data_IF_414269684691
#
_entry.id   IF_414269684691
#
_cell.length_a   1.000
_cell.length_b   1.000
_cell.length_c   1.000
_cell.angle_alpha   90.00
_cell.angle_beta   90.00
_cell.angle_gamma   90.00
#
_symmetry.space_group_name_H-M   'P 1'
#
loop_
_entity.id
_entity.type
_entity.pdbx_description
1 polymer ?
#
# COMPACT_ATOMS: atom_id res chain seq x y z
N UNK A 1 25.91 17.63 28.32
CA UNK A 1 24.86 16.99 27.84
C UNK A 1 24.97 18.15 26.73
N UNK A 2 24.13 17.61 25.86
CA UNK A 2 24.31 17.87 24.41
C UNK A 2 22.70 19.07 24.87
N UNK A 3 22.81 19.86 24.23
CA UNK A 3 21.37 21.11 23.95
C UNK A 3 20.06 20.50 23.63
N UNK A 4 20.21 19.55 22.45
CA UNK A 4 19.00 18.53 22.14
C UNK A 4 18.78 17.76 23.10
N UNK A 5 19.41 17.07 24.24
CA UNK A 5 19.47 16.31 25.29
C UNK A 5 17.97 17.03 25.95
N UNK A 6 18.15 18.27 26.33
CA UNK A 6 17.17 19.26 27.38
C UNK A 6 16.11 19.63 26.62
N UNK A 7 15.97 19.98 25.46
CA UNK A 7 15.15 20.03 24.50
C UNK A 7 14.03 18.59 24.96
N UNK A 8 14.74 17.37 24.28
CA UNK A 8 13.99 15.94 24.73
C UNK A 8 13.31 15.72 26.07
N UNK A 9 14.20 16.33 27.28
CA UNK A 9 13.49 15.78 28.09
C UNK A 9 12.27 16.67 28.44
N UNK A 10 12.16 18.02 28.02
CA UNK A 10 11.00 19.04 27.85
C UNK A 10 9.95 18.77 27.05
N UNK A 11 10.51 17.78 25.85
CA UNK A 11 9.50 17.40 24.84
C UNK A 11 9.06 16.28 25.13
N UNK A 12 9.14 15.03 26.27
CA UNK A 12 8.52 14.29 26.80
C UNK A 12 7.59 14.82 27.92
N UNK A 13 7.17 15.97 27.87
CA UNK A 13 5.90 16.38 28.69
C UNK A 13 4.88 16.64 28.12
N UNK A 14 5.23 17.24 26.59
CA UNK A 14 4.05 17.18 25.77
C UNK A 14 3.17 15.86 25.68
N UNK A 15 1.60 16.65 25.77
CA UNK A 15 0.72 16.00 25.58
C UNK A 15 0.17 16.08 24.06
N UNK A 16 -0.07 17.01 23.48
CA UNK A 16 -0.48 16.93 22.20
C UNK A 16 0.17 18.39 21.74
N UNK A 17 -0.18 17.44 20.24
CA UNK A 17 0.69 18.72 18.75
C UNK A 17 -0.11 20.52 19.87
N UNK A 18 -1.41 20.67 20.23
CA UNK A 18 -1.94 22.12 20.36
C UNK A 18 -1.13 22.39 21.58
N UNK A 19 -0.93 21.89 22.56
CA UNK A 19 0.38 22.17 23.46
C UNK A 19 1.51 23.00 22.91
N UNK A 20 2.07 22.07 21.62
CA UNK A 20 3.53 23.07 21.44
C UNK A 20 3.04 23.80 20.42
N UNK A 21 1.92 24.16 20.26
CA UNK A 21 1.58 25.63 19.83
C UNK A 21 1.40 26.84 20.73
N UNK A 22 1.59 26.39 22.06
CA UNK A 22 1.07 27.60 23.02
C UNK A 22 2.28 28.51 23.18
N UNK A 23 2.50 29.72 23.66
CA UNK A 23 3.47 30.53 24.11
C UNK A 23 4.08 29.97 24.79
N UNK A 24 3.94 29.67 26.32
CA UNK A 24 4.45 28.97 27.24
C UNK A 24 5.38 27.80 26.73
N UNK A 25 4.76 27.19 26.25
CA UNK A 25 5.80 25.95 25.18
C UNK A 25 7.13 26.45 24.65
N UNK A 26 6.82 27.48 24.18
CA UNK A 26 7.82 28.18 23.28
C UNK A 26 9.39 28.85 24.24
N UNK A 27 8.31 29.58 25.33
CA UNK A 27 9.25 30.39 26.26
C UNK A 27 10.11 29.08 26.67
N UNK A 28 9.69 27.92 27.49
CA UNK A 28 9.88 26.97 27.72
C UNK A 28 11.07 26.34 26.90
N UNK A 29 10.89 26.05 26.07
CA UNK A 29 11.86 25.47 24.79
C UNK A 29 12.78 26.02 24.44
N UNK A 30 12.88 27.54 24.60
CA UNK A 30 13.59 28.53 24.26
C UNK A 30 15.03 28.60 25.10
N UNK A 31 14.67 28.07 26.56
CA UNK A 31 16.25 28.06 27.51
C UNK A 31 17.01 27.42 27.61
N UNK A 32 16.39 26.15 26.84
CA UNK A 32 17.22 24.83 26.29
C UNK A 32 17.88 25.34 25.45
N UNK A 33 17.86 26.31 24.13
CA UNK A 33 18.55 25.83 23.27
C UNK A 33 19.70 27.00 23.03
N UNK A 34 20.42 26.65 21.80
CA UNK A 34 21.47 27.95 21.44
C UNK A 34 20.83 28.99 21.01
N UNK A 35 21.42 30.41 21.19
CA UNK A 35 21.25 31.38 20.62
C UNK A 35 20.49 31.16 18.69
N UNK A 36 21.68 30.45 18.27
CA UNK A 36 21.62 30.20 16.93
C UNK A 36 22.45 28.79 16.88
N UNK A 37 21.87 28.04 15.70
CA UNK A 37 22.52 27.28 15.66
C UNK A 37 21.88 26.47 13.76
N UNK A 38 22.50 25.92 13.01
CA UNK A 38 22.74 25.09 12.20
C UNK A 38 21.72 24.36 11.68
N UNK A 39 21.05 23.81 10.13
CA UNK A 39 20.26 22.14 10.19
C UNK A 39 21.54 21.43 10.35
N UNK A 40 22.87 21.50 10.16
CA UNK A 40 23.84 20.52 9.97
C UNK A 40 24.09 20.16 11.69
N UNK A 41 24.32 21.29 12.72
CA UNK A 41 24.28 21.02 13.61
C UNK A 41 23.18 20.24 14.54
N UNK A 42 22.21 20.70 13.81
CA UNK A 42 20.80 19.95 14.43
C UNK A 42 20.77 17.93 13.80
N UNK A 43 21.23 17.75 12.73
CA UNK A 43 21.51 16.65 12.20
C UNK A 43 22.58 16.15 12.94
N UNK A 44 23.57 16.87 13.44
CA UNK A 44 24.71 15.77 14.48
C UNK A 44 24.24 15.40 15.76
N UNK A 45 23.44 16.68 16.00
CA UNK A 45 22.86 16.16 17.21
C UNK A 45 21.80 15.00 18.02
N UNK A 46 21.43 15.12 16.43
CA UNK A 46 19.89 14.20 16.61
C UNK A 46 20.59 12.58 16.15
N UNK A 47 21.52 12.37 15.27
CA UNK A 47 22.13 11.28 14.43
C UNK A 47 21.54 10.47 15.36
N UNK A 48 22.82 10.19 16.96
CA UNK A 48 22.80 9.23 17.35
C UNK A 48 21.22 8.90 17.86
N UNK A 49 20.47 9.73 18.92
CA UNK A 49 19.20 9.25 19.10
C UNK A 49 18.12 9.11 18.25
N UNK A 50 18.48 9.71 16.66
CA UNK A 50 17.48 9.33 16.04
C UNK A 50 17.59 7.46 15.71
N UNK A 51 19.16 7.28 15.56
CA UNK A 51 19.03 5.74 14.91
C UNK A 51 19.28 4.86 16.46
N UNK A 52 19.44 4.97 17.63
CA UNK A 52 19.17 4.34 18.59
C UNK A 52 17.51 4.48 18.66
N UNK A 53 16.57 5.00 19.10
CA UNK A 53 15.01 4.66 18.61
C UNK A 53 14.95 3.76 17.57
N UNK A 54 15.41 4.29 16.07
CA UNK A 54 15.08 3.39 15.26
C UNK A 54 15.56 1.63 15.15
N UNK A 55 16.63 1.75 15.89
CA UNK A 55 16.46 0.19 15.86
C UNK A 55 15.56 -0.99 16.84
N UNK A 56 15.52 -1.97 15.68
CA UNK A 56 14.61 -3.23 16.13
C UNK A 56 14.40 -3.74 17.27
N UNK A 57 15.39 -3.24 18.46
CA UNK A 57 15.86 -3.94 20.04
C UNK A 57 14.76 -2.57 20.69
N UNK A 58 14.90 -1.90 20.04
CA UNK A 58 14.21 -0.44 21.12
C UNK A 58 13.24 0.50 20.61
N UNK A 59 12.42 0.11 19.28
CA UNK A 59 11.75 0.93 19.06
C UNK A 59 10.85 1.37 20.04
N UNK A 60 10.90 2.01 20.75
CA UNK A 60 9.72 2.29 21.82
C UNK A 60 9.09 3.44 21.02
N UNK A 61 8.03 3.86 21.07
CA UNK A 61 6.77 4.50 20.39
C UNK A 61 6.83 5.69 21.31
N UNK A 62 7.03 5.74 22.45
CA UNK A 62 7.21 7.13 23.36
C UNK A 62 8.38 8.05 22.63
N UNK A 63 9.67 6.95 22.98
CA UNK A 63 11.20 7.36 22.62
C UNK A 63 10.79 7.86 21.67
N UNK A 64 10.59 7.17 20.00
CA UNK A 64 10.17 7.96 19.14
C UNK A 64 9.35 9.15 18.93
N UNK A 65 8.07 9.05 19.78
CA UNK A 65 7.54 10.22 19.69
C UNK A 65 8.34 11.70 20.20
N UNK A 66 8.68 11.29 21.02
CA UNK A 66 9.42 12.07 21.92
C UNK A 66 11.12 12.64 21.29
N UNK A 67 11.36 12.14 20.37
CA UNK A 67 12.51 12.70 19.36
C UNK A 67 11.61 13.85 17.91
N UNK A 68 10.93 12.70 17.73
CA UNK A 68 10.23 13.74 16.57
C UNK A 68 9.53 15.26 17.33
N UNK A 69 8.91 14.98 18.41
CA UNK A 69 8.77 15.93 19.21
C UNK A 69 9.98 17.58 18.88
N UNK A 70 10.67 16.74 19.72
CA UNK A 70 11.80 17.81 19.62
C UNK A 70 12.55 18.70 18.24
N UNK A 71 12.34 17.84 17.70
CA UNK A 71 13.14 18.28 16.17
C UNK A 71 12.03 19.10 15.64
N UNK A 72 10.58 18.86 15.82
CA UNK A 72 9.77 19.52 15.09
C UNK A 72 9.88 20.70 15.81
N UNK A 73 9.86 21.18 17.56
CA UNK A 73 10.06 22.03 18.61
C UNK A 73 11.47 22.88 17.39
N UNK A 74 12.60 22.18 17.12
CA UNK A 74 13.64 22.75 16.97
C UNK A 74 13.16 23.97 15.61
N UNK A 75 12.39 22.81 14.65
CA UNK A 75 12.14 23.90 13.44
C UNK A 75 10.72 24.69 13.35
N UNK A 76 9.99 24.37 13.66
CA UNK A 76 8.71 25.19 14.07
C UNK A 76 8.78 26.35 14.67
N UNK A 77 9.04 26.36 16.43
CA UNK A 77 9.06 27.00 17.30
C UNK A 77 10.46 27.72 17.28
N UNK A 78 11.16 27.53 16.91
CA UNK A 78 12.75 27.90 16.83
C UNK A 78 13.50 28.30 15.84
N UNK A 79 12.91 28.05 14.44
CA UNK A 79 13.41 28.23 13.29
C UNK A 79 13.70 29.31 13.19
N UNK A 80 13.68 30.38 13.81
CA UNK A 80 13.63 31.96 13.81
C UNK A 80 15.48 31.54 14.69
N UNK A 81 16.00 30.93 14.92
CA UNK A 81 17.44 30.89 15.60
C UNK A 81 18.28 29.73 14.35
N UNK A 82 17.40 29.12 13.56
CA UNK A 82 18.92 28.38 12.40
C UNK A 82 18.93 29.07 11.49
N UNK A 83 20.02 29.33 11.38
CA UNK A 83 20.98 29.92 10.56
C UNK A 83 21.26 29.46 9.46
N UNK A 84 21.51 29.87 7.89
CA UNK A 84 21.02 28.97 6.73
C UNK A 84 23.01 29.14 6.45
N UNK A 85 23.13 27.57 5.90
CA UNK A 85 24.33 27.21 6.07
C UNK A 85 24.52 26.65 4.18
N UNK A 86 24.55 27.46 3.23
CA UNK A 86 24.21 26.93 1.86
C UNK A 86 24.99 26.10 1.61
N UNK A 87 26.30 25.85 1.92
CA UNK A 87 26.83 24.72 1.78
C UNK A 87 27.04 23.74 1.99
N UNK A 88 25.81 23.27 3.68
CA UNK A 88 25.87 22.02 4.35
C UNK A 88 24.33 21.49 4.41
N UNK A 89 23.36 22.57 3.89
CA UNK A 89 22.15 22.37 4.21
C UNK A 89 21.39 21.32 3.47
N UNK A 90 21.90 21.39 2.17
CA UNK A 90 20.99 20.19 1.48
C UNK A 90 21.57 18.70 2.12
N UNK A 91 22.08 18.25 2.40
CA UNK A 91 22.76 17.24 2.91
C UNK A 91 22.69 17.23 4.16
N UNK A 92 22.84 17.91 5.32
CA UNK A 92 21.48 18.09 6.55
C UNK A 92 20.35 17.58 6.27
N UNK A 93 19.63 18.20 5.30
CA UNK A 93 18.23 17.86 5.39
C UNK A 93 17.97 16.74 5.26
N UNK A 94 18.80 15.97 3.93
CA UNK A 94 18.91 14.90 3.88
C UNK A 94 18.92 13.96 4.28
N UNK A 95 19.71 13.76 5.39
CA UNK A 95 20.06 12.84 6.59
C UNK A 95 18.75 13.03 7.84
N UNK A 96 18.57 14.05 7.84
CA UNK A 96 17.72 14.53 8.37
C UNK A 96 16.24 14.23 8.39
N UNK A 97 16.52 14.05 7.35
CA UNK A 97 14.53 13.33 6.30
C UNK A 97 14.81 11.84 6.71
N UNK A 98 16.01 10.91 6.64
CA UNK A 98 16.76 10.00 6.11
C UNK A 98 16.25 9.48 7.64
N UNK A 99 16.66 10.30 8.69
CA UNK A 99 16.08 9.53 9.88
C UNK A 99 15.22 9.38 11.05
N UNK A 100 14.02 11.29 10.13
CA UNK A 100 12.82 10.80 10.56
C UNK A 100 12.03 9.83 10.06
N UNK A 101 12.48 9.76 8.73
CA UNK A 101 11.72 8.39 7.70
C UNK A 101 11.43 6.70 8.62
N UNK A 102 13.58 7.17 9.22
CA UNK A 102 13.33 5.77 9.66
C UNK A 102 12.63 4.99 10.81
N UNK A 103 11.95 6.26 12.11
CA UNK A 103 11.18 6.21 13.07
C UNK A 103 9.74 5.68 12.39
N UNK A 104 9.08 6.30 11.18
CA UNK A 104 8.01 5.79 10.71
C UNK A 104 7.85 4.37 9.73
N UNK A 105 9.17 4.30 9.12
CA UNK A 105 9.35 2.93 8.10
C UNK A 105 9.05 1.66 8.89
N UNK A 106 7.67 1.34 8.13
CA UNK A 106 7.18 0.01 8.23
C UNK A 106 7.65 -1.20 7.76
N UNK A 107 8.70 -0.96 8.22
CA UNK A 107 10.01 -2.35 7.64
C UNK A 107 10.41 -2.82 8.94
N UNK A 108 10.40 -4.23 8.29
CA UNK A 108 11.02 -4.93 9.85
C UNK A 108 12.22 -5.17 9.35
N UNK A 109 13.29 -5.04 10.23
CA UNK A 109 14.75 -4.87 9.75
C UNK A 109 15.83 -6.31 10.81
N UNK A 110 15.19 -7.17 11.34
CA UNK A 110 15.29 -8.33 12.02
C UNK A 110 15.91 -9.57 10.81
N UNK A 111 16.94 -10.69 11.36
CA UNK A 111 17.23 -11.61 9.79
C UNK A 111 15.70 -12.33 10.91
N UNK A 112 15.23 -12.76 9.47
CA UNK A 112 13.32 -13.57 9.69
C UNK A 112 13.75 -14.73 9.13
N UNK A 113 14.71 -15.40 8.66
CA UNK A 113 15.06 -16.51 8.41
C UNK A 113 14.40 -17.56 8.54
N UNK A 114 14.38 -18.06 10.11
CA UNK A 114 14.42 -19.19 10.63
C UNK A 114 12.72 -18.65 11.45
N UNK A 115 11.88 -17.38 11.58
CA UNK A 115 10.98 -17.14 11.85
C UNK A 115 9.50 -17.85 11.66
N UNK A 116 8.78 -18.32 12.11
CA UNK A 116 7.41 -19.40 11.61
C UNK A 116 6.30 -18.13 11.23
N UNK A 117 6.10 -18.23 10.04
CA UNK A 117 4.62 -17.49 9.04
C UNK A 117 3.64 -16.73 10.33
N UNK A 118 3.50 -17.18 11.17
CA UNK A 118 2.45 -16.57 11.84
C UNK A 118 3.28 -15.41 13.13
N UNK A 119 4.58 -15.61 13.99
CA UNK A 119 5.45 -15.24 13.91
C UNK A 119 5.92 -13.62 12.95
N UNK A 120 6.26 -14.09 12.08
CA UNK A 120 6.47 -12.83 11.30
C UNK A 120 5.32 -11.93 10.93
N UNK A 121 3.75 -12.54 10.73
CA UNK A 121 2.75 -11.66 10.13
C UNK A 121 2.41 -10.83 11.82
N UNK A 122 2.84 -11.03 12.82
CA UNK A 122 2.39 -10.59 14.27
C UNK A 122 3.69 -9.54 14.47
N UNK A 123 4.74 -9.96 14.70
CA UNK A 123 5.79 -8.85 14.05
C UNK A 123 5.36 -7.60 13.28
N UNK A 124 4.92 -8.32 12.13
CA UNK A 124 4.59 -6.61 10.72
C UNK A 124 3.73 -6.14 11.35
N UNK A 125 2.49 -6.57 11.75
CA UNK A 125 1.39 -6.41 12.07
C UNK A 125 1.73 -5.44 13.58
N UNK A 126 2.46 -4.93 15.03
CA UNK A 126 2.85 -4.93 15.84
C UNK A 126 4.04 -3.59 14.84
N UNK A 127 4.71 -3.49 14.35
CA UNK A 127 5.88 -2.70 13.00
C UNK A 127 5.00 -1.85 12.57
N UNK A 128 3.76 -1.75 11.91
CA UNK A 128 2.77 -1.35 11.23
C UNK A 128 1.68 -0.13 12.12
N UNK A 129 1.11 -1.17 13.39
CA UNK A 129 1.13 0.07 14.27
C UNK A 129 1.76 1.11 15.24
N UNK A 130 3.09 0.52 15.49
CA UNK A 130 3.94 1.70 16.15
C UNK A 130 4.24 2.75 15.50
N UNK A 131 4.39 2.33 13.91
CA UNK A 131 4.53 3.33 12.53
C UNK A 131 3.36 3.85 12.85
N UNK A 132 2.29 3.76 13.21
CA UNK A 132 1.04 4.78 12.29
C UNK A 132 0.88 5.37 13.73
N UNK A 133 1.11 5.50 14.62
CA UNK A 133 0.75 5.93 15.91
C UNK A 133 2.05 7.46 16.10
N UNK A 134 3.47 7.16 15.44
CA UNK A 134 4.05 7.97 15.25
C UNK A 134 4.09 9.00 13.69
N UNK A 135 4.03 8.21 12.77
CA UNK A 135 3.12 8.66 11.29
C UNK A 135 3.05 10.35 10.98
N UNK A 136 1.91 10.37 11.55
CA UNK A 136 1.09 11.72 11.28
C UNK A 136 2.78 12.85 12.04
N UNK A 137 2.82 12.64 12.96
CA UNK A 137 4.09 13.34 13.57
C UNK A 137 5.29 13.28 12.85
N UNK A 138 5.57 12.09 12.38
CA UNK A 138 7.05 12.45 11.44
C UNK A 138 6.73 13.31 9.89
N UNK A 139 5.68 12.93 9.25
CA UNK A 139 5.34 13.36 8.12
C UNK A 139 5.12 15.22 8.20
N UNK A 140 5.01 15.87 9.39
CA UNK A 140 4.56 17.16 10.04
C UNK A 140 5.89 17.26 10.24
N UNK A 141 6.77 16.59 10.69
CA UNK A 141 8.42 17.16 10.89
C UNK A 141 9.06 17.26 9.69
N UNK A 142 8.40 16.19 8.81
CA UNK A 142 9.37 16.39 7.39
C UNK A 142 8.99 17.54 6.56
N UNK A 143 7.76 17.60 6.44
CA UNK A 143 6.72 19.03 5.87
C UNK A 143 8.11 20.22 6.69
N UNK A 144 7.72 20.16 8.01
CA UNK A 144 8.53 21.21 8.93
C UNK A 144 10.63 21.64 8.03
N UNK A 145 10.37 20.43 8.02
CA UNK A 145 11.92 20.57 7.47
C UNK A 145 12.47 21.03 5.87
N UNK A 146 11.46 20.84 4.96
CA UNK A 146 11.53 21.06 3.59
C UNK A 146 11.30 22.70 3.52
N UNK A 147 10.47 22.99 4.71
CA UNK A 147 10.26 24.14 4.48
C UNK A 147 10.98 25.30 4.91
N UNK A 148 12.36 24.94 5.71
CA UNK A 148 13.84 25.65 6.36
C UNK A 148 14.66 25.80 5.11
N UNK A 149 14.47 25.65 4.04
CA UNK A 149 15.15 25.25 2.70
C UNK A 149 14.56 26.68 1.96
N UNK A 150 15.69 27.26 1.08
CA UNK A 150 15.01 28.40 0.27
C UNK A 150 14.95 27.80 -1.05
N UNK A 151 16.28 26.86 -1.38
CA UNK A 151 15.64 25.73 -2.54
C UNK A 151 15.09 24.66 -2.40
N UNK A 152 14.51 23.89 -3.74
CA UNK A 152 13.90 22.62 -3.38
C UNK A 152 15.30 21.78 -2.96
N UNK A 153 14.93 20.70 -2.55
CA UNK A 153 15.75 19.51 -1.87
C UNK A 153 15.59 18.26 -2.24
N UNK A 154 16.11 17.52 -3.18
CA UNK A 154 15.24 16.20 -3.53
C UNK A 154 16.06 15.24 -2.35
N UNK A 155 14.46 14.42 -1.82
CA UNK A 155 15.01 13.29 -0.48
C UNK A 155 15.56 12.11 -1.42
N UNK A 156 15.89 11.37 -0.29
CA UNK A 156 16.61 10.17 -0.79
C UNK A 156 14.85 9.12 -1.16
N UNK A 157 15.16 8.27 -2.09
CA UNK A 157 14.16 7.17 -2.35
C UNK A 157 13.57 6.36 -1.24
N UNK A 158 14.40 5.87 -0.29
CA UNK A 158 14.08 5.59 1.30
C UNK A 158 12.96 6.63 1.70
N UNK A 159 13.30 7.87 1.80
CA UNK A 159 11.89 8.98 2.33
C UNK A 159 10.87 8.53 1.66
N UNK A 160 10.94 8.73 0.12
CA UNK A 160 10.29 8.65 -0.83
C UNK A 160 9.18 6.89 -0.65
N UNK A 161 10.11 5.71 -0.69
CA UNK A 161 8.99 4.89 -0.15
C UNK A 161 8.00 5.07 1.08
N UNK A 162 8.89 5.37 1.84
CA UNK A 162 8.30 5.55 3.10
C UNK A 162 7.27 6.46 3.38
N UNK A 163 7.20 8.05 2.46
CA UNK A 163 5.87 9.00 1.83
C UNK A 163 4.61 7.82 1.39
N UNK A 164 5.20 7.18 0.49
CA UNK A 164 3.93 6.34 -0.26
C UNK A 164 3.39 5.24 0.70
N UNK A 165 3.68 4.84 1.52
CA UNK A 165 3.29 3.75 3.21
C UNK A 165 1.79 4.77 3.40
N UNK A 166 2.05 6.16 3.00
CA UNK A 166 0.83 7.03 3.94
C UNK A 166 0.23 8.20 3.20
N UNK A 167 0.43 7.38 1.67
CA UNK A 167 -0.49 8.48 1.14
C UNK A 167 -1.88 7.79 0.73
N UNK A 168 -2.38 6.90 1.44
CA UNK A 168 -3.78 6.58 1.11
C UNK A 168 -4.41 6.14 2.88
N UNK A 169 -4.97 6.30 2.74
CA UNK A 169 -6.61 6.96 4.63
C UNK A 169 -6.66 5.28 4.73
N UNK A 170 -6.75 3.94 4.01
CA UNK A 170 -6.52 2.87 5.02
C UNK A 170 -5.62 2.50 5.25
N UNK A 171 -4.52 2.70 5.43
CA UNK A 171 -3.14 2.37 6.13
C UNK A 171 -2.42 3.62 7.18
N UNK A 172 -3.22 5.33 6.82
CA UNK A 172 -2.37 5.95 7.25
C UNK A 172 -3.07 6.45 9.14
N UNK A 173 -3.70 5.33 8.89
CA UNK A 173 -4.71 5.48 10.73
C UNK A 173 -5.80 6.29 10.80
N UNK A 174 -6.57 6.82 9.51
CA UNK A 174 -7.67 7.43 9.43
C UNK A 174 -7.65 8.81 9.47
N UNK A 175 -6.14 9.34 8.98
CA UNK A 175 -6.00 10.73 9.34
C UNK A 175 -5.81 11.60 8.22
N UNK A 176 -7.12 12.10 7.29
CA UNK A 176 -6.55 13.00 6.16
C UNK A 176 -5.53 14.02 6.09
N UNK A 177 -5.26 14.63 7.03
CA UNK A 177 -4.24 15.27 7.00
C UNK A 177 -2.82 14.90 7.02
N UNK A 178 -2.78 13.94 7.48
CA UNK A 178 -1.24 12.95 7.05
C UNK A 178 -0.97 12.69 5.42
N UNK A 179 -2.25 11.79 5.04
CA UNK A 179 -2.81 11.93 3.79
C UNK A 179 -1.88 12.89 3.03
N UNK A 180 -2.66 13.99 3.30
CA UNK A 180 -2.56 15.44 2.36
C UNK A 180 -1.31 15.40 2.29
N UNK A 181 -0.64 15.72 4.03
CA UNK A 181 0.88 16.49 3.90
C UNK A 181 1.60 15.03 3.22
N UNK A 182 1.73 13.76 2.88
CA UNK A 182 2.18 12.78 2.17
C UNK A 182 2.26 12.93 0.95
N UNK A 183 1.20 12.57 0.38
CA UNK A 183 0.86 13.30 -0.97
C UNK A 183 1.49 14.94 -1.62
N UNK A 184 1.27 15.95 -0.95
CA UNK A 184 2.08 16.88 -0.91
C UNK A 184 3.39 17.13 -1.00
N UNK A 185 3.84 16.90 -0.42
CA UNK A 185 5.47 16.11 -0.04
C UNK A 185 6.02 15.16 -1.40
N UNK A 186 5.37 14.38 -1.85
CA UNK A 186 5.71 13.66 -2.98
C UNK A 186 5.75 14.11 -4.31
N UNK A 187 4.61 14.92 -4.58
CA UNK A 187 4.20 16.02 -5.75
C UNK A 187 5.05 17.63 -5.33
N UNK A 188 5.84 17.64 -4.68
CA UNK A 188 7.07 18.85 -4.28
C UNK A 188 8.00 18.27 -5.11
N UNK A 189 8.31 16.91 -4.83
CA UNK A 189 9.72 15.76 -5.33
C UNK A 189 10.07 15.99 -6.97
N UNK A 190 8.69 16.13 -7.50
CA UNK A 190 8.52 16.07 -8.90
C UNK A 190 8.87 17.45 -9.36
N UNK A 191 8.91 18.55 -8.89
CA UNK A 191 9.50 20.24 -8.78
C UNK A 191 10.70 20.40 -8.48
N UNK A 192 11.81 19.29 -8.15
CA UNK A 192 13.34 20.04 -7.71
C UNK A 192 13.78 19.50 -9.18
N UNK A 193 14.40 20.99 -9.42
CA UNK A 193 15.40 20.40 -10.44
C UNK A 193 16.15 19.40 -10.60
N UNK A 194 16.26 18.63 -12.05
CA UNK A 194 17.09 17.57 -12.38
C UNK A 194 16.19 16.33 -11.53
N UNK A 195 14.93 16.44 -11.05
CA UNK A 195 14.37 15.29 -10.96
C UNK A 195 13.94 14.82 -11.59
N UNK A 196 13.90 13.09 -11.60
CA UNK A 196 13.15 12.52 -12.34
C UNK A 196 11.66 13.29 -12.47
N UNK A 197 10.76 13.03 -13.96
CA UNK A 197 9.60 12.98 -13.72
C UNK A 197 8.44 12.08 -13.07
N UNK A 198 7.37 12.37 -12.82
CA UNK A 198 6.19 11.57 -12.47
C UNK A 198 6.26 10.09 -12.46
N UNK A 199 6.32 10.20 -13.92
CA UNK A 199 6.37 8.94 -14.96
C UNK A 199 7.55 8.02 -14.46
N UNK A 200 8.37 8.85 -14.28
CA UNK A 200 9.96 8.24 -14.91
C UNK A 200 10.26 7.66 -13.17
N UNK A 201 9.91 8.55 -12.15
CA UNK A 201 9.55 7.81 -10.91
C UNK A 201 8.83 6.65 -10.77
N UNK A 202 7.02 6.70 -11.61
CA UNK A 202 6.57 5.56 -11.36
C UNK A 202 7.42 4.21 -11.66
N UNK A 203 7.78 4.39 -12.98
CA UNK A 203 7.83 3.33 -13.47
C UNK A 203 9.30 2.71 -13.09
N UNK A 204 10.64 3.66 -13.43
CA UNK A 204 12.04 3.27 -12.79
C UNK A 204 11.85 3.23 -11.63
N UNK A 205 11.38 3.97 -10.77
CA UNK A 205 12.09 3.47 -9.16
C UNK A 205 10.83 2.66 -8.67
N UNK A 206 9.53 3.15 -8.46
CA UNK A 206 8.76 2.56 -7.56
C UNK A 206 8.47 0.89 -8.51
N UNK A 207 7.75 1.08 -9.47
CA UNK A 207 7.54 -0.19 -10.07
C UNK A 207 9.24 -1.38 -10.54
N UNK A 208 10.19 -0.60 -11.26
CA UNK A 208 11.00 -1.64 -11.79
C UNK A 208 12.47 -1.72 -10.66
N UNK A 209 12.70 -0.63 -9.44
CA UNK A 209 13.77 -0.38 -8.64
C UNK A 209 13.45 -0.82 -7.52
N UNK A 210 12.36 -0.77 -7.22
CA UNK A 210 11.54 -1.09 -5.56
C UNK A 210 10.31 -2.16 -5.68
N UNK A 211 9.26 -2.11 -6.63
CA UNK A 211 7.90 -3.64 -6.49
C UNK A 211 8.66 -4.18 -6.77
N UNK A 212 9.79 -4.48 -7.90
CA UNK A 212 9.58 -6.06 -8.84
C UNK A 212 10.84 -6.72 -8.01
N UNK A 213 11.75 -6.57 -7.12
CA UNK A 213 12.76 -7.18 -6.40
C UNK A 213 12.13 -7.90 -5.25
N UNK A 214 11.31 -6.74 -4.69
CA UNK A 214 9.88 -7.39 -3.57
C UNK A 214 9.45 -8.69 -3.83
N UNK A 215 8.90 -8.36 -5.27
CA UNK A 215 7.55 -9.47 -5.31
C UNK A 215 8.33 -10.86 -6.49
N UNK A 216 9.82 -11.14 -6.86
CA UNK A 216 10.15 -11.67 -7.74
C UNK A 216 10.46 -13.23 -7.40
N UNK A 217 10.20 -13.27 -5.59
CA UNK A 217 10.26 -14.66 -5.81
C UNK A 217 8.76 -15.20 -5.52
N UNK A 218 7.65 -14.08 -5.28
CA UNK A 218 6.42 -14.71 -5.11
C UNK A 218 5.20 -15.02 -6.68
N UNK A 219 6.33 -14.68 -7.42
CA UNK A 219 5.32 -14.65 -8.78
C UNK A 219 4.61 -16.14 -9.72
N UNK A 220 3.47 -15.46 -10.06
CA UNK A 220 2.74 -16.22 -9.96
C UNK A 220 3.11 -17.58 -11.45
N UNK A 221 3.09 -18.52 -11.28
CA UNK A 221 3.16 -19.60 -12.58
C UNK A 221 2.24 -19.16 -13.74
N UNK A 222 0.91 -18.80 -13.41
CA UNK A 222 0.05 -18.71 -14.17
C UNK A 222 0.32 -17.43 -15.72
N UNK A 223 1.69 -17.19 -15.55
CA UNK A 223 2.22 -15.68 -16.25
C UNK A 223 3.76 -16.30 -16.46
N UNK A 224 4.10 -15.70 -18.01
CA UNK A 224 5.48 -15.61 -18.17
C UNK A 224 6.38 -14.44 -18.07
N UNK A 225 7.61 -14.50 -17.83
CA UNK A 225 8.35 -13.68 -17.57
C UNK A 225 7.45 -12.26 -18.40
N UNK A 226 7.12 -11.59 -19.40
CA UNK A 226 6.40 -10.90 -19.60
C UNK A 226 4.81 -10.27 -19.29
N UNK A 227 4.35 -11.15 -18.35
CA UNK A 227 3.70 -10.89 -17.85
C UNK A 227 2.13 -11.65 -18.31
N UNK A 228 2.25 -12.61 -19.94
CA UNK A 228 1.27 -12.94 -20.67
C UNK A 228 1.00 -13.81 -20.02
N UNK A 229 -0.16 -14.69 -20.52
CA UNK A 229 -0.48 -16.17 -20.06
C UNK A 229 0.50 -16.94 -20.17
N UNK A 230 0.64 -17.49 -19.35
CA UNK A 230 1.39 -19.21 -19.61
C UNK A 230 0.90 -20.28 -20.46
N UNK A 231 1.26 -20.71 -21.48
CA UNK A 231 0.76 -21.73 -21.92
C UNK A 231 0.66 -23.15 -21.65
N UNK A 232 2.15 -23.11 -20.68
CA UNK A 232 2.84 -24.62 -20.39
C UNK A 232 3.12 -24.30 -18.35
N UNK A 233 1.84 -24.23 -17.74
CA UNK A 233 2.25 -24.64 -16.10
C UNK A 233 2.92 -25.54 -16.19
N UNK A 234 4.33 -25.22 -15.64
CA UNK A 234 5.15 -26.65 -15.54
C UNK A 234 4.36 -27.21 -13.95
N UNK A 235 4.09 -28.58 -14.66
CA UNK A 235 3.16 -29.59 -14.16
C UNK A 235 2.27 -29.15 -12.39
N UNK A 236 1.56 -28.59 -12.97
CA UNK A 236 0.07 -28.42 -12.05
C UNK A 236 -0.23 -29.55 -11.37
N UNK A 237 0.07 -30.18 -11.56
CA UNK A 237 0.05 -31.82 -10.79
C UNK A 237 1.14 -32.29 -10.15
N UNK A 238 2.20 -31.74 -10.08
CA UNK A 238 3.49 -31.69 -8.78
C UNK A 238 3.74 -30.64 -8.34
N UNK A 239 3.09 -29.53 -8.24
CA UNK A 239 2.81 -28.43 -7.22
C UNK A 239 1.49 -28.67 -6.31
N UNK A 240 0.96 -29.86 -6.92
CA UNK A 240 -0.46 -29.73 -5.89
C UNK A 240 -0.28 -30.53 -4.45
N UNK A 241 1.16 -30.64 -3.95
CA UNK A 241 1.27 -31.36 -2.42
C UNK A 241 2.51 -30.37 -1.80
N UNK A 242 3.03 -29.48 -2.09
CA UNK A 242 3.59 -28.56 -1.60
C UNK A 242 3.00 -27.35 -1.39
N UNK A 243 2.75 -26.90 0.22
CA UNK A 243 2.01 -25.92 0.74
C UNK A 243 2.70 -24.36 -0.16
N UNK A 244 2.08 -23.24 0.05
CA UNK A 244 2.81 -22.18 -0.69
C UNK A 244 3.85 -21.81 0.81
N UNK A 245 5.11 -21.54 -0.10
CA UNK A 245 6.14 -20.57 1.13
C UNK A 245 5.46 -19.49 1.37
N UNK A 246 5.58 -19.26 2.69
CA UNK A 246 5.03 -18.13 3.50
C UNK A 246 6.12 -17.89 4.51
N UNK A 247 7.29 -17.29 3.99
CA UNK A 247 8.33 -17.00 4.37
C UNK A 247 8.88 -15.85 4.03
N UNK A 248 9.46 -14.70 4.78
CA UNK A 248 10.22 -13.82 4.84
C UNK A 248 10.78 -13.59 3.46
N UNK A 249 11.88 -14.66 3.03
CA UNK A 249 12.36 -14.97 1.97
C UNK A 249 11.89 -14.74 0.57
N UNK A 250 10.29 -15.53 0.53
CA UNK A 250 9.92 -15.73 -0.50
C UNK A 250 8.83 -15.12 -0.74
N UNK A 251 8.42 -13.93 0.59
CA UNK A 251 7.41 -12.75 0.36
C UNK A 251 8.16 -12.01 1.82
N UNK A 252 9.45 -11.32 0.80
CA UNK A 252 9.74 -10.11 1.99
C UNK A 252 8.33 -8.54 1.48
N UNK A 253 8.15 -8.48 0.60
CA UNK A 253 6.83 -7.59 0.53
C UNK A 253 5.88 -7.88 1.48
N UNK A 254 5.56 -9.41 1.92
CA UNK A 254 4.35 -9.38 3.01
C UNK A 254 5.22 -9.11 4.55
N UNK A 255 6.29 -9.72 4.79
CA UNK A 255 7.01 -10.03 6.02
C UNK A 255 7.86 -8.90 6.51
N UNK A 256 8.46 -8.19 5.50
CA UNK A 256 9.60 -7.68 6.19
C UNK A 256 9.06 -6.20 5.48
N UNK A 257 9.41 -5.65 4.59
CA UNK A 257 8.44 -4.16 3.68
C UNK A 257 7.20 -3.79 3.58
N UNK A 258 6.31 -3.46 4.52
CA UNK A 258 4.63 -3.45 4.71
C UNK A 258 4.56 -2.00 3.60
N UNK A 259 5.31 -0.98 2.90
CA UNK A 259 5.47 -0.48 2.26
C UNK A 259 4.90 -0.52 0.95
N UNK A 260 5.14 -1.97 0.55
CA UNK A 260 4.79 -2.57 -0.79
C UNK A 260 3.83 -1.95 -1.20
N UNK A 261 2.44 -2.51 -0.60
CA UNK A 261 1.22 -2.76 -1.09
C UNK A 261 0.35 -1.52 -0.97
N UNK A 262 0.71 -0.51 -0.09
CA UNK A 262 0.84 0.85 -0.45
C UNK A 262 1.31 1.96 -1.60
N UNK A 263 2.42 1.03 -1.81
CA UNK A 263 3.58 1.49 -2.90
C UNK A 263 2.75 1.05 -4.17
N UNK A 264 2.40 0.25 -4.32
CA UNK A 264 1.45 -1.17 -5.43
C UNK A 264 0.06 0.25 -5.61
N UNK A 265 -0.78 0.35 -4.47
CA UNK A 265 -1.94 1.36 -4.81
C UNK A 265 -1.66 2.53 -4.99
N UNK A 266 -0.88 3.13 -4.77
CA UNK A 266 -0.12 4.15 -5.33
C UNK A 266 0.47 4.19 -6.65
N UNK A 267 0.98 3.50 -7.32
CA UNK A 267 1.00 3.14 -8.88
C UNK A 267 0.04 2.94 -9.62
N UNK A 268 -0.92 2.33 -9.38
CA UNK A 268 -2.22 1.73 -10.04
C UNK A 268 -3.32 3.50 -10.05
N UNK A 269 -3.25 4.12 -8.51
CA UNK A 269 -3.63 5.29 -8.98
C UNK A 269 -3.30 6.16 -9.92
N UNK A 270 -2.13 6.49 -9.66
CA UNK A 270 -1.38 7.84 -10.53
C UNK A 270 -1.05 7.20 -11.85
N UNK A 271 -0.81 6.34 -11.97
CA UNK A 271 -0.89 5.67 -13.72
C UNK A 271 -1.98 6.09 -14.27
N UNK A 272 -2.31 6.80 -15.51
CA UNK A 272 -2.81 7.02 -16.33
C UNK A 272 -3.16 5.74 -17.50
N UNK A 273 -4.13 6.13 -18.56
CA UNK A 273 -4.34 4.69 -19.48
C UNK A 273 -2.97 4.55 -20.16
N UNK A 274 -2.47 5.13 -21.06
CA UNK A 274 -1.51 5.76 -21.69
C UNK A 274 -0.77 4.75 -21.41
N UNK A 275 -0.02 5.34 -19.97
CA UNK A 275 1.34 4.21 -18.90
C UNK A 275 0.86 3.02 -18.73
N UNK A 276 -0.30 2.55 -18.15
CA UNK A 276 -0.26 1.03 -18.33
C UNK A 276 -0.76 0.47 -19.52
N UNK A 277 -1.08 0.92 -20.83
CA UNK A 277 -1.01 0.28 -22.05
C UNK A 277 0.59 0.43 -21.89
N UNK A 278 1.50 0.78 -22.28
CA UNK A 278 3.03 0.82 -22.50
C UNK A 278 3.72 -0.14 -21.24
N UNK A 279 3.34 -0.30 -20.20
CA UNK A 279 4.07 -0.25 -18.64
C UNK A 279 3.51 -1.85 -18.08
N UNK A 280 2.30 -2.30 -18.27
CA UNK A 280 1.24 -3.03 -17.57
C UNK A 280 2.06 -4.18 -17.38
N UNK A 281 3.21 -5.03 -17.82
CA UNK A 281 4.17 -6.28 -17.59
C UNK A 281 4.71 -6.02 -16.49
N UNK A 282 4.86 -4.79 -15.73
CA UNK A 282 5.18 -4.42 -14.43
C UNK A 282 4.18 -4.49 -13.52
N UNK A 283 2.74 -4.43 -13.89
CA UNK A 283 1.94 -4.68 -12.77
C UNK A 283 1.68 -5.67 -12.89
N UNK A 284 1.30 -6.75 -13.74
CA UNK A 284 0.57 -7.87 -13.70
C UNK A 284 0.96 -9.00 -12.98
N UNK A 285 2.52 -9.59 -12.05
CA UNK A 285 2.84 -10.08 -11.41
C UNK A 285 2.59 -9.76 -9.93
N UNK A 286 2.64 -8.33 -9.69
CA UNK A 286 2.44 -7.83 -8.20
C UNK A 286 0.94 -7.76 -7.84
N UNK A 287 -0.06 -7.80 -9.16
CA UNK A 287 -1.61 -7.33 -8.58
C UNK A 287 -2.49 -8.98 -8.74
N UNK A 288 -1.49 -9.89 -9.83
CA UNK A 288 -2.16 -11.22 -9.10
C UNK A 288 -1.39 -11.98 -8.05
N UNK A 289 -0.33 -12.19 -7.14
CA UNK A 289 0.27 -12.49 -6.12
C UNK A 289 -0.34 -11.86 -5.08
N UNK A 290 -1.18 -10.30 -4.98
CA UNK A 290 -2.09 -9.89 -4.38
C UNK A 290 -3.16 -10.55 -3.83
N UNK A 291 -3.61 -10.42 -5.62
CA UNK A 291 -5.52 -10.87 -5.63
C UNK A 291 -5.43 -12.46 -5.32
N UNK A 292 -4.31 -13.40 -5.16
CA UNK A 292 -4.29 -15.16 -4.98
C UNK A 292 -3.62 -15.10 -3.53
N UNK A 293 -3.20 -14.23 -2.54
CA UNK A 293 -2.90 -14.33 -1.48
C UNK A 293 -4.12 -14.86 -0.35
N UNK A 294 -3.14 -16.20 0.53
CA UNK A 294 -4.17 -16.10 1.27
C UNK A 294 -4.74 -15.79 2.28
N UNK A 295 -4.44 -14.34 3.11
CA UNK A 295 -4.46 -14.19 4.05
C UNK A 295 -5.57 -12.54 4.03
N UNK A 296 -6.85 -12.51 4.41
CA UNK A 296 -8.24 -12.12 3.88
C UNK A 296 -7.50 -10.68 3.45
N UNK A 297 -7.04 -9.74 4.40
CA UNK A 297 -6.90 -8.38 4.29
C UNK A 297 -5.90 -8.13 3.12
N UNK A 298 -4.36 -8.84 2.98
CA UNK A 298 -3.95 -8.75 1.42
C UNK A 298 -4.54 -9.22 0.57
N UNK A 299 -5.39 -9.80 0.35
CA UNK A 299 -6.49 -10.58 -0.55
C UNK A 299 -7.28 -9.10 -1.22
N UNK A 300 -8.02 -9.04 0.54
CA UNK A 300 -9.24 -8.11 -0.20
C UNK A 300 -8.45 -6.43 -0.99
N UNK A 301 -7.26 -6.05 -0.56
CA UNK A 301 -6.72 -4.81 -0.71
C UNK A 301 -6.35 -5.24 -2.04
N UNK A 302 -5.45 -6.57 -2.84
CA UNK A 302 -5.09 -6.73 -3.79
C UNK A 302 -6.47 -6.63 -4.74
N UNK A 303 -7.99 -7.34 -4.79
CA UNK A 303 -9.00 -7.09 -5.51
C UNK A 303 -9.29 -5.55 -5.49
N UNK A 304 -8.98 -4.86 -4.57
CA UNK A 304 -9.58 -3.38 -4.97
C UNK A 304 -8.82 -2.76 -5.84
N UNK A 305 -7.31 -2.91 -5.52
CA UNK A 305 -6.54 -2.10 -6.22
C UNK A 305 -6.52 -2.71 -8.09
N UNK A 306 -6.31 -4.32 -7.51
CA UNK A 306 -6.57 -4.71 -9.56
C UNK A 306 -8.39 -4.21 -9.68
N UNK A 307 -9.46 -3.76 -9.31
CA UNK A 307 -9.91 -3.04 -9.62
C UNK A 307 -10.23 -2.15 -10.11
N UNK A 308 -9.64 -0.98 -9.91
CA UNK A 308 -8.63 0.07 -9.85
C UNK A 308 -8.38 -0.16 -11.39
N UNK A 309 -6.91 -0.77 -11.26
CA UNK A 309 -5.99 -1.25 -12.53
C UNK A 309 -6.80 -1.35 -13.75
N UNK A 310 -7.80 -2.52 -13.66
CA UNK A 310 -8.69 -2.89 -15.04
C UNK A 310 -9.32 -1.78 -15.45
N UNK A 311 -10.04 -0.90 -14.13
CA UNK A 311 -10.80 0.41 -15.13
C UNK A 311 -9.85 1.26 -15.95
N UNK A 312 -8.54 1.08 -16.03
CA UNK A 312 -7.96 2.21 -17.07
C UNK A 312 -7.11 1.01 -17.74
N UNK A 313 -7.35 -0.46 -17.80
CA UNK A 313 -6.86 -0.98 -18.57
C UNK A 313 -7.08 -1.59 -20.23
N UNK A 314 -6.36 -1.21 -20.96
CA UNK A 314 -6.98 -1.58 -22.66
C UNK A 314 -7.68 -2.78 -23.00
N UNK A 315 -8.57 -2.39 -23.16
CA UNK A 315 -9.50 -4.08 -23.61
C UNK A 315 -9.16 -4.74 -24.60
N UNK A 316 -8.42 -4.28 -25.35
CA UNK A 316 -8.13 -5.10 -26.93
C UNK A 316 -6.69 -5.63 -26.10
N UNK A 317 -6.09 -5.18 -25.58
CA UNK A 317 -4.71 -6.10 -24.60
C UNK A 317 -4.86 -7.13 -23.68
N UNK A 318 -6.06 -6.51 -22.87
CA UNK A 318 -6.48 -7.76 -22.35
C UNK A 318 -7.00 -8.89 -22.81
N UNK A 319 -7.73 -8.98 -24.23
CA UNK A 319 -7.69 -10.18 -24.96
C UNK A 319 -6.91 -10.82 -25.97
N UNK A 320 -5.85 -10.06 -26.04
CA UNK A 320 -4.66 -10.42 -27.49
C UNK A 320 -3.67 -10.98 -26.50
N UNK A 321 -4.03 -10.99 -25.38
CA UNK A 321 -2.40 -11.08 -24.51
C UNK A 321 -3.35 -12.63 -23.47
N UNK A 322 -4.20 -12.89 -23.40
CA UNK A 322 -4.98 -14.04 -22.76
C UNK A 322 -5.44 -13.96 -21.16
N UNK A 323 -4.96 -12.35 -20.82
CA UNK A 323 -5.25 -11.78 -19.29
C UNK A 323 -6.15 -11.93 -18.83
N UNK A 324 -7.33 -11.93 -19.91
CA UNK A 324 -8.75 -12.10 -19.11
C UNK A 324 -8.87 -13.04 -18.03
N UNK A 325 -8.57 -14.54 -18.64
CA UNK A 325 -8.54 -15.83 -18.25
C UNK A 325 -7.56 -15.40 -17.27
N UNK A 326 -6.49 -14.95 -16.59
CA UNK A 326 -5.45 -15.33 -16.03
C UNK A 326 -6.09 -14.50 -14.37
N UNK A 327 -6.95 -13.21 -14.77
CA UNK A 327 -7.61 -12.77 -13.65
C UNK A 327 -8.79 -13.39 -13.67
N UNK A 328 -9.78 -13.65 -13.71
CA UNK A 328 -10.84 -14.74 -13.78
C UNK A 328 -10.35 -15.76 -13.11
N UNK A 329 -9.11 -16.47 -13.17
CA UNK A 329 -8.66 -17.72 -12.63
C UNK A 329 -7.93 -17.55 -10.83
N UNK A 330 -7.26 -15.96 -11.01
CA UNK A 330 -7.23 -15.39 -9.84
C UNK A 330 -8.23 -15.01 -9.21
N UNK A 331 -9.02 -14.32 -9.49
CA UNK A 331 -10.27 -13.46 -8.41
C UNK A 331 -11.49 -14.57 -8.40
N UNK A 332 -11.96 -15.62 -9.49
CA UNK A 332 -12.92 -16.28 -8.90
C UNK A 332 -12.67 -17.16 -7.55
N UNK A 333 -11.79 -17.72 -7.89
CA UNK A 333 -11.72 -18.79 -6.31
C UNK A 333 -11.81 -17.71 -5.01
N UNK A 334 -11.68 -16.46 -5.13
CA UNK A 334 -12.51 -15.98 -4.13
C UNK A 334 -13.88 -16.32 -3.37
N UNK A 335 -14.45 -16.15 -4.29
CA UNK A 335 -16.10 -16.55 -3.93
C UNK A 335 -16.36 -17.70 -3.20
N UNK A 336 -15.40 -18.61 -2.97
CA UNK A 336 -15.85 -19.77 -2.08
C UNK A 336 -14.93 -19.61 -0.70
N UNK A 337 -14.74 -18.44 -0.27
CA UNK A 337 -13.69 -18.03 1.40
C UNK A 337 -14.93 -17.48 1.70
N UNK A 338 -15.75 -18.83 1.96
CA UNK A 338 -17.21 -18.80 2.80
C UNK A 338 -17.06 -19.16 3.99
N UNK A 339 -17.91 -19.53 5.34
CA UNK A 339 -17.86 -20.06 6.51
C UNK A 339 -17.59 -21.38 6.47
N UNK A 340 -16.97 -22.32 7.02
CA UNK A 340 -16.47 -23.73 7.28
C UNK A 340 -15.13 -23.67 7.39
N UNK A 341 -14.73 -22.85 6.37
CA UNK A 341 -13.02 -22.34 6.07
C UNK A 341 -12.49 -20.62 6.57
N UNK A 342 -13.41 -19.74 6.00
CA UNK A 342 -13.26 -18.35 6.32
C UNK A 342 -14.46 -18.22 7.34
N UNK A 343 -13.83 -17.47 8.54
CA UNK A 343 -14.92 -16.57 9.35
C UNK A 343 -16.11 -15.80 8.38
N UNK A 344 -17.42 -15.41 8.94
CA UNK A 344 -18.28 -14.61 8.01
C UNK A 344 -17.79 -13.78 7.67
N UNK A 345 -17.07 -12.71 9.22
CA UNK A 345 -16.88 -11.31 8.67
C UNK A 345 -15.78 -11.31 7.36
N UNK A 346 -14.66 -12.42 7.80
CA UNK A 346 -13.56 -12.21 6.05
C UNK A 346 -14.60 -12.33 5.03
N UNK A 347 -15.46 -13.29 5.23
CA UNK A 347 -15.94 -14.06 3.87
C UNK A 347 -16.60 -12.23 3.26
N UNK A 348 -17.70 -11.87 4.11
CA UNK A 348 -18.24 -10.44 3.68
C UNK A 348 -16.99 -9.63 3.12
N UNK A 349 -16.33 -9.38 3.90
CA UNK A 349 -14.74 -8.15 3.58
C UNK A 349 -14.41 -8.89 1.88
N UNK A 350 -14.39 -10.23 1.58
CA UNK A 350 -13.86 -10.49 0.64
C UNK A 350 -14.95 -10.65 -0.81
N UNK A 351 -15.91 -10.97 -0.34
CA UNK A 351 -17.43 -10.90 -1.60
C UNK A 351 -17.08 -10.30 -2.56
N UNK A 352 -17.37 -8.65 -1.65
CA UNK A 352 -17.75 -7.62 -2.45
C UNK A 352 -17.11 -6.76 -3.07
N UNK A 353 -15.54 -6.73 -2.81
CA UNK A 353 -14.48 -6.82 -3.65
C UNK A 353 -14.13 -7.60 -5.33
N UNK A 354 -14.21 -8.70 -4.55
CA UNK A 354 -14.16 -9.90 -5.67
C UNK A 354 -15.26 -9.59 -6.64
N UNK A 355 -16.71 -9.39 -6.04
CA UNK A 355 -17.76 -9.46 -7.00
C UNK A 355 -17.86 -8.27 -8.19
N UNK A 356 -16.79 -7.02 -7.59
CA UNK A 356 -16.53 -5.77 -8.44
C UNK A 356 -15.35 -5.92 -9.10
N UNK A 357 -14.68 -7.28 -8.85
CA UNK A 357 -13.60 -7.15 -9.71
C UNK A 357 -13.81 -7.83 -11.09
N UNK A 358 -14.80 -9.00 -10.60
CA UNK A 358 -14.97 -9.89 -11.87
C UNK A 358 -16.19 -9.00 -12.72
N UNK A 359 -17.25 -7.96 -11.88
CA UNK A 359 -17.91 -7.18 -12.78
C UNK A 359 -17.13 -6.37 -13.97
N UNK A 360 -16.27 -5.51 -13.58
CA UNK A 360 -14.79 -5.08 -14.27
C UNK A 360 -14.72 -5.87 -15.30
N UNK A 361 -14.38 -7.04 -14.63
CA UNK A 361 -13.83 -7.83 -16.30
C UNK A 361 -14.48 -8.46 -17.34
N UNK A 362 -15.88 -8.68 -16.97
CA UNK A 362 -17.20 -9.26 -17.19
C UNK A 362 -17.53 -7.57 -18.41
N UNK A 363 -17.74 -6.55 -17.97
CA UNK A 363 -18.04 -5.61 -18.58
C UNK A 363 -16.73 -4.92 -19.63
N UNK A 364 -15.41 -5.66 -19.65
CA UNK A 364 -14.56 -5.14 -20.73
C UNK A 364 -14.51 -6.73 -21.70
N UNK A 365 -15.80 -8.05 -21.46
CA UNK A 365 -15.60 -8.94 -22.19
C UNK A 365 -16.35 -8.56 -23.50
N UNK A 366 -16.02 -8.76 -24.95
CA UNK A 366 -16.53 -8.27 -25.97
C UNK A 366 -17.99 -9.05 -25.76
N UNK A 367 -19.04 -8.01 -26.58
CA UNK A 367 -20.56 -8.42 -26.11
C UNK A 367 -20.98 -9.02 -27.71
N UNK A 368 -20.17 -9.27 -29.11
CA UNK A 368 -20.40 -10.05 -29.94
C UNK A 368 -19.32 -11.06 -29.94
N UNK A 369 -19.14 -12.86 -30.34
CA UNK A 369 -18.59 -13.69 -30.19
C UNK A 369 -17.66 -13.45 -31.38
N UNK A 370 -16.32 -13.91 -31.44
CA UNK A 370 -15.95 -13.78 -32.71
C UNK A 370 -16.24 -14.15 -34.36
N UNK A 371 -17.36 -15.21 -33.71
CA UNK A 371 -18.25 -15.96 -34.96
C UNK A 371 -19.64 -15.01 -35.28
N UNK A 372 -19.77 -13.60 -35.21
CA UNK A 372 -20.41 -12.41 -35.32
C UNK A 372 -21.94 -12.89 -34.43
N UNK A 373 -21.90 -13.82 -33.69
CA UNK A 373 -23.20 -14.15 -32.92
C UNK A 373 -23.02 -13.25 -31.73
N UNK A 374 -24.33 -12.91 -31.50
CA UNK A 374 -24.64 -12.00 -30.20
C UNK A 374 -24.90 -12.70 -29.35
N UNK A 375 -23.84 -13.45 -28.45
CA UNK A 375 -23.23 -14.53 -27.60
C UNK A 375 -22.24 -14.91 -27.27
N UNK A 376 -21.19 -14.59 -26.34
CA UNK A 376 -20.97 -15.61 -25.85
C UNK A 376 -20.02 -15.24 -24.42
N UNK A 377 -19.21 -14.36 -24.36
CA UNK A 377 -17.72 -14.56 -23.25
C UNK A 377 -18.48 -13.60 -22.56
N UNK A 378 -18.91 -12.35 -22.45
CA UNK A 378 -19.46 -11.65 -21.43
C UNK A 378 -20.66 -12.71 -20.73
N UNK A 379 -21.71 -12.86 -21.58
CA UNK A 379 -22.57 -13.29 -20.95
C UNK A 379 -22.54 -14.67 -20.16
N UNK A 380 -21.80 -15.49 -20.89
CA UNK A 380 -21.06 -17.11 -19.73
C UNK A 380 -20.52 -16.53 -18.88
N UNK A 381 -19.20 -15.37 -18.93
CA UNK A 381 -19.19 -15.03 -17.67
C UNK A 381 -19.81 -14.72 -16.92
N UNK A 382 -20.63 -13.87 -16.98
CA UNK A 382 -22.01 -13.42 -16.13
C UNK A 382 -22.89 -14.74 -15.72
N UNK A 383 -23.38 -15.55 -16.62
CA UNK A 383 -23.68 -16.86 -16.27
C UNK A 383 -22.99 -17.77 -15.20
N UNK A 384 -21.89 -17.88 -15.42
CA UNK A 384 -20.84 -18.40 -14.26
C UNK A 384 -20.47 -17.79 -13.05
N UNK A 385 -20.78 -16.40 -12.77
CA UNK A 385 -20.63 -15.91 -11.37
C UNK A 385 -21.99 -16.08 -11.01
N UNK A 386 -23.16 -16.03 -11.23
CA UNK A 386 -24.61 -16.05 -11.09
C UNK A 386 -24.55 -17.79 -10.44
N UNK A 387 -24.44 -18.54 -11.16
CA UNK A 387 -24.45 -19.95 -10.96
C UNK A 387 -23.34 -20.60 -9.94
N UNK A 388 -22.00 -20.47 -10.35
CA UNK A 388 -21.08 -20.74 -9.63
C UNK A 388 -20.61 -19.67 -8.14
N UNK A 389 -20.95 -18.75 -8.38
CA UNK A 389 -20.66 -17.52 -7.08
C UNK A 389 -21.78 -17.82 -6.77
N UNK A 390 -23.04 -16.85 -7.07
CA UNK A 390 -24.18 -16.66 -6.60
C UNK A 390 -24.93 -17.78 -5.79
N UNK A 391 -25.56 -18.67 -6.48
CA UNK A 391 -26.20 -19.76 -6.06
C UNK A 391 -25.36 -20.59 -5.47
N UNK A 392 -24.06 -21.00 -6.09
CA UNK A 392 -23.48 -21.75 -5.41
C UNK A 392 -22.69 -21.30 -3.83
N UNK A 393 -22.59 -19.99 -3.43
CA UNK A 393 -22.35 -19.57 -2.74
C UNK A 393 -23.54 -19.30 -1.26
N UNK A 394 -24.96 -19.03 -1.86
CA UNK A 394 -26.35 -19.16 -1.22
C UNK A 394 -26.60 -20.86 -0.60
N UNK A 395 -26.26 -21.83 -1.36
CA UNK A 395 -26.50 -22.79 -0.41
C UNK A 395 -25.63 -23.39 -0.12
N UNK A 396 -24.19 -23.22 -0.14
CA UNK A 396 -23.36 -23.23 1.28
C UNK A 396 -23.35 -22.17 2.41
N UNK A 397 -23.84 -21.33 2.32
CA UNK A 397 -23.82 -19.93 3.20
C UNK A 397 -25.15 -19.24 3.59
N UNK A 398 -26.25 -20.19 3.65
CA UNK A 398 -27.60 -19.77 3.61
C UNK A 398 -28.19 -19.18 4.96
N UNK A 399 -27.30 -19.88 6.07
CA UNK A 399 -27.74 -19.74 7.20
C UNK A 399 -26.63 -18.50 8.13
N UNK A 400 -26.34 -17.83 6.81
CA UNK A 400 -25.34 -16.26 7.43
C UNK A 400 -25.63 -15.28 6.56
N UNK A 401 -26.73 -14.49 7.66
CA UNK A 401 -27.85 -13.12 6.90
C UNK A 401 -26.96 -12.40 6.02
N UNK A 402 -25.77 -12.27 6.75
CA UNK A 402 -24.68 -11.10 6.11
C UNK A 402 -24.03 -11.33 4.60
N UNK A 403 -24.16 -12.75 4.57
CA UNK A 403 -23.50 -13.25 3.40
C UNK A 403 -24.50 -13.18 2.33
N UNK A 404 -26.01 -13.37 2.48
CA UNK A 404 -27.02 -13.97 1.85
C UNK A 404 -27.63 -12.43 1.41
N UNK A 405 -27.66 -11.23 2.22
CA UNK A 405 -27.56 -9.73 2.04
C UNK A 405 -26.52 -9.66 0.65
N UNK A 406 -25.58 -9.99 1.03
CA UNK A 406 -24.27 -9.67 -0.11
C UNK A 406 -24.71 -10.21 -1.37
N UNK A 407 -24.86 -11.35 -1.31
CA UNK A 407 -25.16 -12.43 -2.55
C UNK A 407 -26.59 -12.09 -3.76
N UNK A 408 -27.47 -11.51 -2.58
CA UNK A 408 -28.69 -10.66 -2.97
C UNK A 408 -28.50 -9.23 -4.06
N UNK A 409 -27.72 -8.37 -3.18
CA UNK A 409 -27.31 -7.10 -3.76
C UNK A 409 -26.25 -7.39 -5.05
N UNK A 410 -25.38 -8.71 -4.92
CA UNK A 410 -24.45 -8.96 -6.52
C UNK A 410 -25.49 -9.57 -7.14
N UNK A 411 -26.32 -10.46 -7.30
CA UNK A 411 -27.56 -10.72 -7.80
C UNK A 411 -28.30 -9.94 -8.65
N UNK A 412 -28.57 -8.51 -8.07
CA UNK A 412 -29.20 -7.44 -8.30
C UNK A 412 -28.19 -6.76 -9.74
N UNK A 413 -26.55 -6.24 -9.42
CA UNK A 413 -25.58 -5.88 -10.11
C UNK A 413 -25.60 -7.05 -11.34
N UNK A 414 -25.58 -8.33 -11.28
CA UNK A 414 -25.19 -9.28 -12.52
C UNK A 414 -26.43 -9.31 -13.47
N UNK A 415 -27.41 -9.24 -12.85
CA UNK A 415 -28.89 -9.45 -13.55
C UNK A 415 -29.09 -7.85 -13.93
N UNK A 416 -28.79 -6.82 -13.98
CA UNK A 416 -28.43 -5.42 -14.65
C UNK A 416 -27.34 -5.70 -15.68
N UNK A 417 -26.36 -5.90 -15.42
CA UNK A 417 -24.98 -6.67 -16.35
C UNK A 417 -25.51 -6.97 -17.57
N UNK A 418 -26.35 -7.78 -17.43
CA UNK A 418 -26.99 -9.47 -18.12
C UNK A 418 -28.30 -8.91 -19.29
N UNK A 419 -28.86 -7.56 -19.07
CA UNK A 419 -30.17 -7.15 -19.32
C UNK A 419 -31.12 -8.33 -19.83
N UNK A 420 -31.42 -8.61 -21.18
CA UNK A 420 -32.19 -9.31 -21.20
C UNK A 420 -32.08 -10.88 -21.51
N UNK A 421 -30.99 -11.10 -20.93
CA UNK A 421 -29.98 -12.06 -20.92
C UNK A 421 -30.32 -12.47 -19.71
N UNK A 422 -31.21 -12.17 -18.57
CA UNK A 422 -31.10 -12.74 -17.50
C UNK A 422 -32.85 -13.49 -17.19
N UNK A 423 -33.59 -13.26 -18.42
CA UNK A 423 -34.97 -14.17 -18.21
C UNK A 423 -34.61 -15.08 -18.34
N UNK A 424 -33.84 -16.26 -18.58
CA UNK A 424 -33.51 -17.39 -18.31
C UNK A 424 -33.63 -17.64 -17.03
N UNK A 425 -32.57 -17.09 -16.38
CA UNK A 425 -32.75 -17.17 -14.57
C UNK A 425 -34.17 -16.89 -13.89
N UNK A 426 -34.79 -15.71 -14.25
CA UNK A 426 -35.63 -15.63 -13.44
C UNK A 426 -36.74 -16.68 -13.16
N UNK A 427 -36.94 -17.72 -14.39
CA UNK A 427 -37.89 -19.38 -14.11
C UNK A 427 -36.97 -20.03 -12.85
N UNK A 428 -35.84 -19.48 -12.27
CA UNK A 428 -35.09 -20.25 -11.33
C UNK A 428 -35.41 -19.84 -9.97
N UNK A 429 -36.33 -20.25 -9.52
CA UNK A 429 -37.09 -19.73 -8.45
C UNK A 429 -36.55 -19.71 -7.14
N UNK A 430 -35.54 -18.58 -6.76
CA UNK A 430 -34.99 -18.30 -5.61
C UNK A 430 -36.15 -17.78 -4.36
N UNK A 431 -35.85 -18.37 -3.27
CA UNK A 431 -36.59 -18.55 -2.18
C UNK A 431 -37.43 -17.56 -1.81
#
# INVERSE_FOLDING_TARGET
MSWFEQITAKAAQIQSLEELETAEARDKFAQGLPQSFTLRELADVTREPLNLTSSAKSRDVRTARTQLLSVLTCLRRCGDRITPELSTDHDAVKELALNIAKLITPVVTQDQSEVSSQDLLQTSRTVVEQCQTNAGLGITVLEALLRQTTNPVRLENEVLYTLLAYTNEEQSGGSHETEDIANRLLEQQFSVPDSSTEEEFLTETVLQAYLRPLFSQSKPSSITASGRKAEYTENAASKGESMPDESAVTKPWKYTDMRSIPAVAWAVREANVQLIAQHWPLFIPVLLTLADDTATPVRRRGLLILTDFLTKFPDKTLHDTGLAQVFEDAIFPTLSYLPSLTPEEGSVELLVPAYSALLCLAKKQPAIGKDGVARAPKNRFLDRMLREGVLGGYFHAKDHVRIVEVLCQQTVAILEEMGVHAVKHLKVRVP
#
